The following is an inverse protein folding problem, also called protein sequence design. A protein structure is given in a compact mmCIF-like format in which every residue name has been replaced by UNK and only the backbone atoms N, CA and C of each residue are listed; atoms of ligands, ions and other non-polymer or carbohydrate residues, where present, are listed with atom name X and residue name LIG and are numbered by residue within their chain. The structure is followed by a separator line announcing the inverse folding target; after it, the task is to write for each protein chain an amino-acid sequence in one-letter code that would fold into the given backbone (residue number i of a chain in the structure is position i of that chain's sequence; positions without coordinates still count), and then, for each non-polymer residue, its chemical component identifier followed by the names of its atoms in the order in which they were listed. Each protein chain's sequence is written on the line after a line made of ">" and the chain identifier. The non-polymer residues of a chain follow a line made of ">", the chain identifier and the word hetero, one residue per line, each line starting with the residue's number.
data_IF_135139819401
#
_entry.id   IF_135139819401
#
_cell.length_a   1.000
_cell.length_b   1.000
_cell.length_c   1.000
_cell.angle_alpha   90.00
_cell.angle_beta   90.00
_cell.angle_gamma   90.00
#
_symmetry.space_group_name_H-M   'P 1'
#
loop_
_entity.id
_entity.type
_entity.pdbx_description
1 polymer ?
#
# COMPACT_ATOMS: atom_id res chain seq x y z
N UNK A 1 10.50 4.62 29.50
CA UNK A 1 11.84 4.33 29.03
C UNK A 1 12.19 5.49 28.04
N UNK A 2 13.13 5.96 27.59
CA UNK A 2 13.48 7.25 26.55
C UNK A 2 13.14 5.76 25.49
N UNK A 3 13.95 4.69 24.94
CA UNK A 3 13.86 4.17 23.80
C UNK A 3 12.23 4.14 23.29
N UNK A 4 11.29 3.52 24.24
CA UNK A 4 9.63 3.78 23.73
C UNK A 4 9.38 5.09 22.97
N UNK A 5 9.72 6.02 23.89
CA UNK A 5 9.59 7.55 23.58
C UNK A 5 10.12 7.91 22.02
N UNK A 6 11.75 7.38 21.86
CA UNK A 6 12.28 7.79 20.26
C UNK A 6 11.72 6.71 19.69
N UNK A 7 11.05 5.80 19.59
CA UNK A 7 10.94 4.56 18.59
C UNK A 7 9.84 5.18 18.01
N UNK A 8 8.74 5.84 19.18
CA UNK A 8 7.25 6.64 18.77
C UNK A 8 7.35 7.46 17.56
N UNK A 9 8.88 8.71 18.18
CA UNK A 9 8.89 10.01 17.11
C UNK A 9 9.26 9.50 16.08
N UNK A 10 10.13 8.48 15.96
CA UNK A 10 10.79 8.38 14.31
C UNK A 10 9.46 7.45 13.66
N UNK A 11 8.65 6.39 14.17
CA UNK A 11 7.68 5.58 13.36
C UNK A 11 6.95 7.15 12.74
N UNK A 12 6.19 8.13 14.03
CA UNK A 12 5.53 9.28 13.60
C UNK A 12 6.01 10.41 12.05
N UNK A 13 7.65 10.19 11.90
CA UNK A 13 8.63 11.06 11.13
C UNK A 13 8.14 10.20 9.69
N UNK A 14 8.19 8.57 9.96
CA UNK A 14 8.06 8.14 8.94
C UNK A 14 6.69 8.20 7.85
N UNK A 15 5.64 8.06 8.72
CA UNK A 15 4.20 7.94 8.36
C UNK A 15 3.82 9.49 7.36
N UNK A 16 4.72 10.55 8.06
CA UNK A 16 4.38 11.89 7.39
C UNK A 16 5.43 12.22 6.23
N UNK A 17 6.54 11.50 5.75
CA UNK A 17 7.10 11.66 5.06
C UNK A 17 6.55 10.10 3.72
N UNK A 18 6.19 9.00 4.44
CA UNK A 18 5.16 8.23 3.37
C UNK A 18 3.80 9.25 2.70
N UNK A 19 3.40 10.21 3.43
CA UNK A 19 1.89 10.91 3.38
C UNK A 19 2.66 11.74 2.25
N UNK A 20 3.67 12.74 2.82
CA UNK A 20 4.09 14.05 1.88
C UNK A 20 4.65 13.11 -0.10
N UNK A 21 5.12 12.33 0.38
CA UNK A 21 5.47 11.43 -0.49
C UNK A 21 4.09 10.75 -1.52
N UNK A 22 2.65 10.96 -1.19
CA UNK A 22 1.56 9.65 -1.59
C UNK A 22 2.28 8.89 -1.74
N UNK A 23 3.04 7.54 -1.14
CA UNK A 23 3.09 6.65 -1.30
C UNK A 23 2.59 5.97 -0.17
N UNK A 24 2.09 4.98 -0.48
CA UNK A 24 1.34 4.00 0.07
C UNK A 24 2.19 2.44 0.12
N UNK A 25 2.78 1.84 1.04
CA UNK A 25 3.37 0.78 0.58
C UNK A 25 2.66 -0.17 1.02
N UNK A 26 3.30 -1.44 -0.21
CA UNK A 26 2.46 -2.68 0.01
C UNK A 26 2.35 -3.26 1.25
N UNK A 27 1.12 -3.92 1.56
CA UNK A 27 0.91 -4.52 2.79
C UNK A 27 0.82 -5.87 2.46
N UNK A 28 1.27 -6.85 3.44
CA UNK A 28 1.10 -7.93 3.95
C UNK A 28 0.15 -8.57 4.27
N UNK A 29 -0.50 -9.31 3.25
CA UNK A 29 -1.79 -9.49 4.27
C UNK A 29 -1.78 -10.79 5.09
N UNK A 30 -2.50 -10.46 5.73
CA UNK A 30 -2.95 -11.47 7.58
C UNK A 30 -3.99 -11.50 7.88
N UNK A 31 -4.14 -12.43 8.38
CA UNK A 31 -5.88 -12.91 8.80
C UNK A 31 -6.36 -11.59 9.58
N UNK A 32 -5.60 -10.78 10.25
CA UNK A 32 -6.02 -9.77 10.97
C UNK A 32 -6.73 -8.41 9.80
N UNK A 33 -6.29 -8.69 8.93
CA UNK A 33 -6.91 -7.88 7.81
C UNK A 33 -8.48 -8.03 7.76
N UNK A 34 -9.07 -9.19 7.89
CA UNK A 34 -10.50 -9.52 8.07
C UNK A 34 -10.99 -9.07 9.03
N UNK A 35 -10.34 -8.54 10.00
CA UNK A 35 -10.86 -7.44 11.15
C UNK A 35 -10.86 -6.10 11.23
N UNK A 36 -9.89 -5.57 10.16
CA UNK A 36 -9.44 -4.18 9.31
C UNK A 36 -10.87 -3.31 9.43
N UNK A 37 -11.29 -2.08 9.68
CA UNK A 37 -12.24 -1.53 9.74
C UNK A 37 -12.11 -0.55 7.87
N UNK A 38 -10.46 -0.75 7.11
CA UNK A 38 -10.78 -0.73 6.13
C UNK A 38 -10.95 -1.93 4.63
N UNK A 39 -11.26 -2.88 5.70
CA UNK A 39 -11.14 -3.70 5.16
C UNK A 39 -11.75 -4.01 3.34
N UNK A 40 -12.74 -3.66 3.31
CA UNK A 40 -14.12 -3.13 1.46
C UNK A 40 -12.95 -2.55 0.82
N UNK A 41 -12.55 -0.90 1.42
CA UNK A 41 -11.66 -0.24 0.96
C UNK A 41 -10.15 -0.73 0.14
N UNK A 42 -9.48 -1.55 1.43
CA UNK A 42 -8.42 -2.06 0.94
C UNK A 42 -8.29 -3.56 0.34
N UNK A 43 -8.76 -4.40 0.86
CA UNK A 43 -8.91 -5.63 0.03
C UNK A 43 -9.50 -5.57 -0.93
N UNK A 44 -9.82 -6.03 -2.69
CA UNK A 44 -8.69 -6.64 -3.05
C UNK A 44 -7.36 -5.19 -3.98
N UNK A 45 -8.62 -3.99 -3.70
CA UNK A 45 -8.71 -3.23 -4.45
C UNK A 45 -6.89 -2.49 -4.48
N UNK A 46 -6.52 -2.06 -3.24
CA UNK A 46 -5.11 -1.29 -3.19
C UNK A 46 -3.91 -1.84 -3.65
N UNK A 47 -4.39 -3.49 -3.35
CA UNK A 47 -3.01 -4.22 -3.59
C UNK A 47 -3.09 -5.33 -4.42
N UNK A 48 -4.10 -5.62 -5.30
CA UNK A 48 -4.01 -6.34 -6.75
C UNK A 48 -3.76 -5.41 -7.88
N UNK A 49 -4.59 -4.55 -8.05
CA UNK A 49 -4.47 -3.69 -8.98
C UNK A 49 -3.20 -4.05 -9.90
N UNK A 50 -2.92 -4.36 -11.38
CA UNK A 50 -1.62 -4.52 -12.30
C UNK A 50 -1.40 -2.88 -12.31
N UNK A 51 0.62 -2.88 -12.27
CA UNK A 51 0.70 -1.65 -12.47
C UNK A 51 0.22 -0.70 -13.71
N UNK A 52 0.59 0.34 -14.18
CA UNK A 52 0.02 0.48 -14.96
C UNK A 52 0.80 0.48 -16.38
N UNK A 53 2.27 0.07 -16.22
CA UNK A 53 2.78 -0.58 -17.23
C UNK A 53 2.26 -1.65 -18.06
N UNK A 54 1.84 -2.47 -16.63
CA UNK A 54 1.06 -3.89 -17.14
C UNK A 54 0.35 -3.71 -17.58
N UNK A 55 -0.62 -2.95 -17.35
CA UNK A 55 -2.11 -2.60 -17.91
C UNK A 55 -2.05 -1.64 -19.46
N UNK A 56 -0.90 -1.55 -19.70
CA UNK A 56 -0.77 -0.90 -21.21
C UNK A 56 -0.33 -1.37 -22.06
N UNK A 57 0.57 -2.48 -21.90
CA UNK A 57 1.18 -3.92 -22.67
C UNK A 57 0.18 -4.67 -22.55
N UNK A 58 -0.73 -4.85 -21.86
CA UNK A 58 -1.37 -6.02 -21.99
C UNK A 58 -2.71 -5.53 -22.97
N UNK A 59 -3.20 -3.98 -23.55
CA UNK A 59 -3.89 -3.19 -23.95
C UNK A 59 -3.50 -3.51 -25.71
N UNK A 60 -1.96 -2.99 -25.42
CA UNK A 60 -1.50 -2.71 -26.18
C UNK A 60 -1.27 -4.07 -27.40
N UNK A 61 -0.84 -5.41 -26.50
CA UNK A 61 -0.65 -6.38 -27.11
C UNK A 61 -1.88 -7.22 -27.51
N UNK A 62 -3.18 -6.93 -26.83
CA UNK A 62 -4.15 -7.54 -27.38
C UNK A 62 -4.82 -6.24 -28.41
N UNK A 63 -4.36 -5.61 -29.36
CA UNK A 63 -4.75 -5.23 -30.52
C UNK A 63 -3.61 -5.35 -31.95
N UNK A 64 -2.92 -6.51 -31.18
CA UNK A 64 -1.67 -6.93 -32.38
C UNK A 64 -2.27 -8.44 -32.67
N UNK A 65 -3.45 -9.29 -32.12
CA UNK A 65 -4.00 -10.44 -32.30
C UNK A 65 -5.21 -10.16 -33.51
#
# INVERSE_FOLDING_TARGET
>A
TEERKDRAKKMFQEMHDLFKRRYTPKVKWSKSCNACSLKDTCLPKLGKAPSVKEYIHGKIAEEDL
#
